data_IF_139393467575
#
_entry.id   IF_139393467575
#
_cell.length_a   1.000
_cell.length_b   1.000
_cell.length_c   1.000
_cell.angle_alpha   90.00
_cell.angle_beta   90.00
_cell.angle_gamma   90.00
#
_symmetry.space_group_name_H-M   'P 1'
#
loop_
_entity.id
_entity.type
_entity.pdbx_description
1 polymer ?
2 non-polymer ?
3 non-polymer ?
4 non-polymer ?
5 water ?
#
# COMPACT_ATOMS: atom_id res chain seq x y z
N UNK A 23 20.07 6.17 -6.39
CA UNK A 23 19.78 7.11 -7.50
C UNK A 23 18.27 7.18 -7.81
N UNK A 24 17.58 6.05 -7.67
CA UNK A 24 16.14 6.01 -7.95
C UNK A 24 15.40 6.62 -6.74
N UNK A 25 14.52 7.61 -6.96
CA UNK A 25 13.68 8.14 -5.87
C UNK A 25 12.48 7.19 -5.71
N UNK A 26 12.08 6.92 -4.45
CA UNK A 26 11.01 5.92 -4.22
C UNK A 26 9.90 6.62 -3.48
N UNK A 27 8.68 6.53 -4.01
CA UNK A 27 7.53 7.20 -3.42
C UNK A 27 6.46 6.15 -3.16
N UNK A 28 5.94 6.04 -1.93
CA UNK A 28 4.81 5.15 -1.68
C UNK A 28 3.49 5.90 -1.80
N UNK A 29 2.57 5.33 -2.58
CA UNK A 29 1.15 5.77 -2.66
C UNK A 29 0.32 4.95 -1.64
N UNK A 30 -0.21 5.63 -0.64
CA UNK A 30 -0.97 4.99 0.46
C UNK A 30 -2.40 5.44 0.44
N UNK A 31 -3.29 4.52 0.82
CA UNK A 31 -4.72 4.80 0.88
C UNK A 31 -5.48 3.56 1.27
N UNK A 32 -6.68 3.80 1.77
CA UNK A 32 -7.61 2.73 2.13
C UNK A 32 -8.04 1.91 0.88
N UNK A 33 -8.67 0.79 1.15
CA UNK A 33 -9.24 -0.11 0.14
C UNK A 33 -10.20 0.72 -0.75
N UNK A 34 -9.94 0.67 -2.08
CA UNK A 34 -10.75 1.37 -3.08
C UNK A 34 -10.71 2.90 -3.02
N UNK A 35 -9.69 3.49 -2.37
CA UNK A 35 -9.60 4.96 -2.30
C UNK A 35 -9.29 5.52 -3.67
N UNK A 36 -8.61 4.74 -4.52
CA UNK A 36 -8.23 5.13 -5.86
C UNK A 36 -6.75 5.12 -6.17
N UNK A 37 -5.99 4.27 -5.48
CA UNK A 37 -4.56 4.18 -5.71
C UNK A 37 -4.23 3.76 -7.16
N UNK A 38 -4.90 2.73 -7.65
CA UNK A 38 -4.63 2.20 -9.00
C UNK A 38 -5.05 3.21 -10.06
N UNK A 39 -6.17 3.89 -9.81
CA UNK A 39 -6.63 4.95 -10.71
C UNK A 39 -5.61 6.07 -10.82
N UNK A 40 -5.04 6.47 -9.68
CA UNK A 40 -4.02 7.50 -9.63
C UNK A 40 -2.73 6.96 -10.29
N UNK A 41 -2.32 5.74 -9.97
CA UNK A 41 -1.14 5.11 -10.58
C UNK A 41 -1.21 5.08 -12.12
N UNK A 42 -2.41 4.91 -12.67
CA UNK A 42 -2.61 4.74 -14.10
C UNK A 42 -2.45 5.99 -14.91
N UNK A 43 -2.34 7.16 -14.26
CA UNK A 43 -2.02 8.42 -14.99
C UNK A 43 -0.58 8.93 -14.84
N UNK A 44 0.25 8.22 -14.08
CA UNK A 44 1.58 8.71 -13.77
C UNK A 44 2.59 8.57 -14.89
N UNK A 45 2.62 7.45 -15.57
CA UNK A 45 3.65 7.23 -16.59
C UNK A 45 3.56 8.21 -17.74
N UNK A 46 2.35 8.66 -18.06
CA UNK A 46 2.17 9.59 -19.15
C UNK A 46 2.73 10.96 -18.81
N UNK A 47 3.03 11.25 -17.54
CA UNK A 47 3.53 12.58 -17.15
C UNK A 47 5.06 12.72 -17.31
N UNK A 48 5.78 11.60 -17.30
CA UNK A 48 7.24 11.60 -17.42
C UNK A 48 7.77 10.21 -17.80
N UNK A 49 8.58 10.17 -18.85
CA UNK A 49 9.18 8.91 -19.33
C UNK A 49 10.05 8.20 -18.32
N UNK A 50 10.61 8.90 -17.34
CA UNK A 50 11.49 8.27 -16.36
C UNK A 50 10.74 7.77 -15.12
N UNK A 51 9.41 7.76 -15.15
CA UNK A 51 8.60 7.30 -13.98
C UNK A 51 8.09 5.86 -14.19
N UNK A 52 8.15 5.05 -13.13
CA UNK A 52 7.73 3.65 -13.17
C UNK A 52 6.83 3.38 -11.96
N UNK A 53 5.99 2.37 -12.09
CA UNK A 53 5.06 2.02 -11.01
C UNK A 53 5.20 0.53 -10.65
N UNK A 54 5.04 0.22 -9.35
CA UNK A 54 4.92 -1.14 -8.85
C UNK A 54 3.54 -1.37 -8.17
N UNK A 55 2.57 -1.92 -8.89
CA UNK A 55 1.26 -2.21 -8.29
C UNK A 55 1.35 -3.35 -7.31
N UNK A 56 0.38 -3.37 -6.39
CA UNK A 56 0.13 -4.54 -5.57
C UNK A 56 -0.37 -5.62 -6.54
N UNK A 57 0.15 -6.80 -6.42
CA UNK A 57 -0.29 -7.93 -7.28
C UNK A 57 -1.56 -8.62 -6.77
N UNK A 58 -2.63 -7.84 -6.70
CA UNK A 58 -3.89 -8.34 -6.14
C UNK A 58 -4.48 -9.54 -6.94
N UNK A 59 -4.45 -9.54 -8.26
CA UNK A 59 -4.95 -10.68 -9.02
C UNK A 59 -4.16 -11.94 -8.66
N UNK A 60 -2.85 -11.84 -8.45
CA UNK A 60 -2.10 -13.02 -8.06
C UNK A 60 -2.48 -13.55 -6.67
N UNK A 61 -2.90 -12.67 -5.76
CA UNK A 61 -3.30 -13.12 -4.42
C UNK A 61 -4.60 -13.89 -4.53
N UNK A 62 -5.32 -13.75 -5.65
CA UNK A 62 -6.60 -14.40 -5.87
C UNK A 62 -6.48 -15.74 -6.59
N UNK A 63 -5.29 -16.07 -7.01
CA UNK A 63 -5.01 -17.34 -7.71
C UNK A 63 -3.56 -17.70 -7.49
N UNK A 64 -3.29 -18.39 -6.37
CA UNK A 64 -1.93 -18.62 -5.91
C UNK A 64 -1.25 -19.72 -6.75
N UNK A 65 -0.13 -19.32 -7.32
CA UNK A 65 0.64 -20.13 -8.27
C UNK A 65 2.11 -19.90 -7.98
N UNK A 66 2.91 -20.94 -8.19
CA UNK A 66 4.35 -20.86 -7.98
C UNK A 66 4.96 -19.95 -9.03
N UNK A 67 6.05 -19.29 -8.64
CA UNK A 67 6.83 -18.39 -9.49
C UNK A 67 7.85 -19.21 -10.27
N UNK A 80 -4.91 -22.96 -12.22
CA UNK A 80 -5.90 -22.89 -11.16
C UNK A 80 -5.30 -23.14 -9.76
N UNK A 81 -5.41 -22.12 -8.89
CA UNK A 81 -4.88 -22.16 -7.54
C UNK A 81 -5.85 -21.57 -6.53
N UNK A 82 -5.43 -21.59 -5.27
CA UNK A 82 -6.27 -21.14 -4.18
C UNK A 82 -6.37 -19.58 -4.23
N UNK A 83 -7.44 -19.07 -3.67
CA UNK A 83 -7.70 -17.63 -3.62
C UNK A 83 -7.43 -17.19 -2.18
N UNK A 84 -6.19 -16.84 -1.86
CA UNK A 84 -5.83 -16.55 -0.48
C UNK A 84 -6.43 -15.24 0.08
N UNK A 85 -6.70 -14.29 -0.82
CA UNK A 85 -7.46 -13.09 -0.43
C UNK A 85 -8.88 -13.44 0.04
N UNK A 86 -9.57 -14.29 -0.74
CA UNK A 86 -10.89 -14.75 -0.38
C UNK A 86 -10.86 -15.59 0.89
N UNK A 87 -9.81 -16.41 1.07
CA UNK A 87 -9.71 -17.24 2.29
C UNK A 87 -9.64 -16.37 3.53
N UNK A 88 -8.84 -15.29 3.47
CA UNK A 88 -8.73 -14.36 4.59
C UNK A 88 -10.10 -13.71 4.91
N UNK A 89 -10.80 -13.21 3.90
CA UNK A 89 -12.05 -12.53 4.18
C UNK A 89 -13.17 -13.48 4.63
N UNK A 90 -13.14 -14.73 4.17
CA UNK A 90 -14.11 -15.78 4.59
C UNK A 90 -13.89 -16.30 6.00
N UNK A 91 -12.63 -16.36 6.45
CA UNK A 91 -12.30 -16.85 7.78
C UNK A 91 -10.99 -16.21 8.30
N UNK A 92 -11.04 -14.94 8.68
CA UNK A 92 -9.80 -14.19 8.97
C UNK A 92 -9.04 -14.70 10.14
N UNK A 93 -9.68 -15.36 11.11
CA UNK A 93 -8.94 -15.89 12.27
C UNK A 93 -8.14 -17.12 11.88
N UNK A 94 -8.49 -17.75 10.76
CA UNK A 94 -7.76 -18.91 10.22
C UNK A 94 -6.60 -18.49 9.29
N UNK A 95 -6.86 -17.48 8.44
CA UNK A 95 -6.03 -17.23 7.24
C UNK A 95 -5.28 -15.88 7.28
N UNK A 96 -5.50 -15.02 8.25
CA UNK A 96 -4.81 -13.68 8.26
C UNK A 96 -3.31 -13.79 8.25
N UNK A 97 -2.73 -14.62 9.12
CA UNK A 97 -1.26 -14.73 9.23
C UNK A 97 -0.70 -15.21 7.86
N UNK A 98 -1.33 -16.21 7.26
CA UNK A 98 -0.85 -16.79 6.00
C UNK A 98 -0.90 -15.72 4.90
N UNK A 99 -2.03 -15.02 4.85
CA UNK A 99 -2.19 -13.97 3.83
C UNK A 99 -1.17 -12.86 4.06
N UNK A 100 -1.06 -12.38 5.28
CA UNK A 100 -0.24 -11.21 5.57
C UNK A 100 1.23 -11.48 5.26
N UNK A 101 1.70 -12.68 5.61
CA UNK A 101 3.06 -13.06 5.27
C UNK A 101 3.29 -13.17 3.73
N UNK A 102 2.40 -13.83 3.03
CA UNK A 102 2.48 -14.00 1.56
C UNK A 102 2.40 -12.65 0.80
N UNK A 103 1.46 -11.78 1.20
CA UNK A 103 1.30 -10.50 0.50
C UNK A 103 2.55 -9.66 0.65
N UNK A 104 3.12 -9.59 1.84
CA UNK A 104 4.26 -8.73 2.05
C UNK A 104 5.49 -9.26 1.30
N UNK A 105 5.70 -10.59 1.31
CA UNK A 105 6.84 -11.17 0.55
C UNK A 105 6.69 -10.91 -0.91
N UNK A 106 5.46 -11.03 -1.43
CA UNK A 106 5.19 -10.85 -2.85
C UNK A 106 5.48 -9.37 -3.22
N UNK A 107 5.15 -8.45 -2.30
CA UNK A 107 5.42 -7.03 -2.52
C UNK A 107 6.92 -6.77 -2.60
N UNK A 108 7.67 -7.26 -1.63
CA UNK A 108 9.11 -7.04 -1.57
C UNK A 108 9.76 -7.55 -2.86
N UNK A 109 9.38 -8.76 -3.27
CA UNK A 109 9.92 -9.36 -4.52
C UNK A 109 9.63 -8.47 -5.74
N UNK A 110 8.39 -7.99 -5.87
CA UNK A 110 8.04 -7.09 -6.96
C UNK A 110 8.77 -5.76 -6.91
N UNK A 111 8.91 -5.19 -5.73
CA UNK A 111 9.58 -3.88 -5.61
C UNK A 111 11.07 -4.03 -5.92
N UNK A 112 11.69 -5.08 -5.43
CA UNK A 112 13.11 -5.34 -5.76
C UNK A 112 13.31 -5.59 -7.25
N UNK A 113 12.38 -6.27 -7.90
CA UNK A 113 12.49 -6.55 -9.34
C UNK A 113 12.49 -5.27 -10.15
N UNK A 114 11.67 -4.30 -9.74
CA UNK A 114 11.60 -3.02 -10.45
C UNK A 114 12.83 -2.13 -10.26
N UNK A 115 13.45 -2.21 -9.09
CA UNK A 115 14.60 -1.39 -8.74
C UNK A 115 15.83 -1.86 -9.48
N UNK A 116 15.88 -3.16 -9.71
CA UNK A 116 17.05 -3.83 -10.27
C UNK A 116 16.93 -4.00 -11.79
N UNK A 117 15.89 -3.40 -12.38
CA UNK A 117 15.63 -3.46 -13.81
C UNK A 117 16.12 -2.21 -14.54
N UNK A 118 15.51 -1.94 -15.70
CA UNK A 118 15.97 -0.90 -16.63
C UNK A 118 15.78 0.55 -16.16
N UNK A 119 14.90 0.77 -15.18
CA UNK A 119 14.78 2.09 -14.58
C UNK A 119 16.13 2.59 -14.00
N UNK A 120 16.94 1.66 -13.51
CA UNK A 120 18.31 1.93 -13.05
C UNK A 120 19.14 2.77 -14.04
N UNK A 121 18.82 2.66 -15.33
CA UNK A 121 19.51 3.36 -16.44
C UNK A 121 19.02 4.79 -16.79
N UNK A 122 17.80 5.16 -16.41
CA UNK A 122 17.20 6.46 -16.78
C UNK A 122 17.90 7.69 -16.18
N UNK A 123 17.59 8.88 -16.70
CA UNK A 123 18.25 10.11 -16.24
C UNK A 123 17.72 10.64 -14.89
N UNK A 124 16.40 10.63 -14.69
CA UNK A 124 15.78 11.17 -13.47
C UNK A 124 14.70 10.18 -12.97
N UNK A 125 15.13 8.97 -12.61
CA UNK A 125 14.20 7.88 -12.29
C UNK A 125 13.41 8.06 -10.99
N UNK A 126 12.10 7.84 -11.09
CA UNK A 126 11.20 7.85 -9.91
C UNK A 126 10.34 6.58 -10.00
N UNK A 127 10.37 5.81 -8.89
CA UNK A 127 9.57 4.59 -8.74
C UNK A 127 8.44 4.82 -7.71
N UNK A 128 7.21 4.64 -8.15
CA UNK A 128 6.02 4.78 -7.30
C UNK A 128 5.48 3.40 -6.91
N UNK A 129 5.37 3.17 -5.62
CA UNK A 129 4.85 1.91 -5.08
C UNK A 129 3.37 2.05 -4.71
N UNK A 130 2.52 1.09 -5.10
CA UNK A 130 1.14 1.04 -4.55
C UNK A 130 1.30 0.32 -3.20
N UNK A 131 1.32 1.10 -2.14
CA UNK A 131 1.62 0.71 -0.76
C UNK A 131 3.03 0.21 -0.52
N UNK A 132 3.31 0.03 0.76
CA UNK A 132 4.65 -0.25 1.27
C UNK A 132 4.64 -1.41 2.26
N UNK A 133 5.84 -1.87 2.58
CA UNK A 133 5.97 -2.81 3.70
C UNK A 133 5.53 -2.24 5.06
N UNK A 134 5.54 -0.94 5.19
CA UNK A 134 5.15 -0.28 6.41
C UNK A 134 3.64 -0.30 6.59
N UNK A 135 2.89 -0.04 5.54
CA UNK A 135 1.44 -0.22 5.74
C UNK A 135 1.05 -1.69 5.88
N UNK A 136 1.77 -2.61 5.23
CA UNK A 136 1.46 -4.05 5.42
C UNK A 136 1.46 -4.37 6.92
N UNK A 137 2.47 -3.92 7.63
CA UNK A 137 2.59 -4.21 9.04
C UNK A 137 1.73 -3.34 9.98
N UNK A 138 1.92 -2.03 9.88
CA UNK A 138 1.34 -1.06 10.83
C UNK A 138 -0.13 -0.70 10.61
N UNK A 139 -0.64 -0.96 9.39
CA UNK A 139 -2.07 -0.79 9.09
C UNK A 139 -2.76 -2.15 9.07
N UNK A 140 -2.43 -3.00 8.10
CA UNK A 140 -3.23 -4.23 7.85
C UNK A 140 -3.00 -5.32 8.86
N UNK A 141 -1.76 -5.72 9.03
CA UNK A 141 -1.49 -6.86 9.95
C UNK A 141 -1.79 -6.44 11.40
N UNK A 142 -1.41 -5.24 11.80
CA UNK A 142 -1.69 -4.74 13.16
C UNK A 142 -3.20 -4.72 13.42
N UNK A 143 -3.99 -4.21 12.48
CA UNK A 143 -5.45 -4.23 12.68
C UNK A 143 -6.03 -5.62 12.84
N UNK A 144 -5.55 -6.58 12.05
CA UNK A 144 -6.02 -7.95 12.18
C UNK A 144 -5.62 -8.55 13.56
N UNK A 145 -4.39 -8.32 14.02
CA UNK A 145 -3.99 -8.74 15.40
C UNK A 145 -4.95 -8.10 16.45
N UNK A 146 -5.18 -6.79 16.34
CA UNK A 146 -6.00 -6.06 17.30
C UNK A 146 -7.45 -6.58 17.30
N UNK A 147 -7.93 -7.09 16.16
CA UNK A 147 -9.26 -7.65 15.99
C UNK A 147 -9.36 -9.16 16.38
N UNK A 148 -8.28 -9.68 16.94
CA UNK A 148 -8.16 -11.08 17.39
C UNK A 148 -8.21 -12.08 16.21
N UNK A 149 -7.81 -11.64 15.02
CA UNK A 149 -7.65 -12.47 13.85
C UNK A 149 -6.24 -13.09 13.70
N UNK A 150 -5.29 -12.56 14.43
CA UNK A 150 -4.01 -13.23 14.71
C UNK A 150 -3.89 -13.34 16.23
N UNK A 151 -3.39 -14.46 16.71
CA UNK A 151 -3.06 -14.63 18.11
C UNK A 151 -1.66 -14.14 18.45
N UNK A 152 -1.28 -14.16 19.73
CA UNK A 152 0.02 -13.65 20.14
C UNK A 152 1.17 -14.34 19.43
N UNK A 153 1.09 -15.65 19.25
CA UNK A 153 2.14 -16.40 18.56
C UNK A 153 2.28 -15.94 17.12
N UNK A 154 1.15 -15.85 16.40
CA UNK A 154 1.17 -15.42 15.01
C UNK A 154 1.77 -14.03 14.88
N UNK A 155 1.37 -13.13 15.78
CA UNK A 155 1.81 -11.74 15.74
C UNK A 155 3.32 -11.60 16.04
N UNK A 156 3.84 -12.41 16.94
CA UNK A 156 5.25 -12.42 17.24
C UNK A 156 6.07 -12.97 16.05
N UNK A 157 5.62 -14.08 15.49
CA UNK A 157 6.28 -14.65 14.29
C UNK A 157 6.26 -13.62 13.14
N UNK A 158 5.09 -13.03 12.88
CA UNK A 158 5.02 -12.02 11.79
C UNK A 158 5.98 -10.84 11.97
N UNK A 159 6.06 -10.28 13.16
CA UNK A 159 6.92 -9.13 13.40
C UNK A 159 8.38 -9.53 13.28
N UNK A 160 8.71 -10.70 13.82
CA UNK A 160 10.09 -11.25 13.75
C UNK A 160 10.50 -11.40 12.26
N UNK A 161 9.64 -11.98 11.45
CA UNK A 161 9.84 -12.14 10.04
C UNK A 161 9.96 -10.76 9.34
N UNK A 162 9.05 -9.85 9.66
CA UNK A 162 9.05 -8.53 9.00
C UNK A 162 10.38 -7.80 9.32
N UNK A 163 10.83 -7.83 10.58
CA UNK A 163 12.09 -7.20 10.99
C UNK A 163 13.27 -7.78 10.18
N UNK A 164 13.31 -9.10 10.07
CA UNK A 164 14.41 -9.77 9.39
C UNK A 164 14.41 -9.41 7.88
N UNK A 165 13.25 -9.50 7.24
CA UNK A 165 13.13 -9.11 5.83
C UNK A 165 13.57 -7.68 5.60
N UNK A 166 13.25 -6.77 6.51
CA UNK A 166 13.65 -5.36 6.36
C UNK A 166 15.15 -5.15 6.60
N UNK A 167 15.75 -5.92 7.48
CA UNK A 167 17.20 -5.84 7.70
C UNK A 167 17.93 -6.33 6.44
N UNK A 168 17.38 -7.33 5.77
CA UNK A 168 18.05 -7.87 4.59
C UNK A 168 17.83 -6.96 3.37
N UNK A 169 16.70 -6.23 3.33
CA UNK A 169 16.25 -5.43 2.13
C UNK A 169 15.75 -3.99 2.33
N UNK A 170 15.42 -3.62 3.55
CA UNK A 170 14.89 -2.30 3.87
C UNK A 170 15.68 -1.13 3.29
N UNK A 171 17.01 -1.29 3.25
CA UNK A 171 17.84 -0.24 2.71
C UNK A 171 17.50 0.08 1.27
N UNK A 172 17.49 -0.90 0.37
CA UNK A 172 17.25 -0.59 -1.02
C UNK A 172 15.83 -0.07 -1.28
N UNK A 173 14.87 -0.41 -0.40
CA UNK A 173 13.46 0.04 -0.57
C UNK A 173 13.06 1.28 0.21
N UNK A 174 14.01 1.91 0.90
CA UNK A 174 13.71 3.07 1.75
C UNK A 174 13.00 4.19 0.98
N UNK A 175 12.01 4.78 1.62
CA UNK A 175 11.21 5.79 0.93
C UNK A 175 11.82 7.21 1.00
N UNK A 176 11.67 7.93 -0.09
CA UNK A 176 11.93 9.36 -0.17
C UNK A 176 10.70 10.26 0.05
N UNK A 177 9.51 9.69 -0.09
CA UNK A 177 8.28 10.46 0.08
C UNK A 177 7.07 9.50 0.11
N UNK A 178 5.97 10.01 0.63
CA UNK A 178 4.66 9.32 0.68
C UNK A 178 3.58 10.24 0.11
N UNK A 179 2.75 9.70 -0.78
CA UNK A 179 1.54 10.40 -1.21
C UNK A 179 0.38 9.65 -0.56
N UNK A 180 -0.41 10.37 0.24
CA UNK A 180 -1.57 9.79 0.97
C UNK A 180 -2.82 10.23 0.25
N UNK A 181 -3.54 9.28 -0.33
CA UNK A 181 -4.79 9.53 -0.98
C UNK A 181 -5.90 9.33 0.06
N UNK A 182 -6.41 10.45 0.55
CA UNK A 182 -7.32 10.50 1.66
C UNK A 182 -8.76 10.51 1.12
N UNK A 183 -9.58 9.58 1.60
CA UNK A 183 -10.99 9.47 1.22
C UNK A 183 -11.74 8.94 2.46
N UNK A 184 -12.99 9.35 2.62
CA UNK A 184 -13.78 8.84 3.74
C UNK A 184 -14.01 7.33 3.61
N UNK A 185 -14.21 6.63 4.71
CA UNK A 185 -14.53 5.20 4.60
C UNK A 185 -15.86 4.94 3.85
N UNK A 186 -16.81 5.87 3.93
CA UNK A 186 -18.07 5.75 3.17
C UNK A 186 -17.84 5.85 1.64
N UNK A 187 -16.94 6.75 1.22
CA UNK A 187 -16.53 6.88 -0.17
C UNK A 187 -15.87 5.57 -0.68
N UNK A 188 -15.00 5.05 0.17
CA UNK A 188 -14.36 3.77 -0.13
C UNK A 188 -15.30 2.61 -0.28
N UNK A 189 -16.33 2.55 0.58
CA UNK A 189 -17.34 1.50 0.53
C UNK A 189 -18.11 1.57 -0.79
N UNK A 190 -18.41 2.77 -1.22
CA UNK A 190 -19.07 2.99 -2.54
C UNK A 190 -18.14 2.56 -3.71
N UNK A 191 -16.86 2.85 -3.59
CA UNK A 191 -15.91 2.52 -4.62
C UNK A 191 -15.61 1.01 -4.71
N UNK A 192 -15.76 0.27 -3.61
CA UNK A 192 -15.70 -1.20 -3.68
C UNK A 192 -16.86 -1.69 -4.60
N UNK A 193 -18.04 -1.11 -4.42
CA UNK A 193 -19.21 -1.47 -5.23
C UNK A 193 -18.92 -1.11 -6.71
N UNK A 194 -18.35 0.05 -6.96
CA UNK A 194 -18.07 0.48 -8.34
C UNK A 194 -17.09 -0.49 -9.02
N UNK A 195 -16.02 -0.88 -8.32
CA UNK A 195 -14.99 -1.71 -8.95
C UNK A 195 -15.47 -3.14 -9.19
N UNK A 196 -16.26 -3.66 -8.26
CA UNK A 196 -16.85 -5.01 -8.37
C UNK A 196 -15.89 -6.17 -8.23
N UNK A 197 -14.75 -6.00 -7.53
CA UNK A 197 -13.86 -7.12 -7.29
C UNK A 197 -14.55 -8.06 -6.39
N UNK A 198 -14.73 -9.28 -6.86
CA UNK A 198 -15.56 -10.24 -6.19
C UNK A 198 -15.22 -10.45 -4.70
N UNK A 199 -13.91 -10.55 -4.43
CA UNK A 199 -13.44 -10.92 -3.07
C UNK A 199 -13.73 -9.84 -2.02
N UNK A 200 -13.98 -8.62 -2.48
CA UNK A 200 -14.19 -7.46 -1.57
C UNK A 200 -15.64 -7.06 -1.33
N UNK A 201 -16.60 -7.71 -2.01
CA UNK A 201 -17.97 -7.21 -1.92
C UNK A 201 -18.61 -7.31 -0.53
N UNK A 202 -18.14 -8.23 0.29
CA UNK A 202 -18.63 -8.40 1.64
C UNK A 202 -18.01 -7.52 2.72
N UNK A 203 -17.00 -6.73 2.37
CA UNK A 203 -16.30 -5.96 3.40
C UNK A 203 -17.23 -4.93 4.06
N UNK A 204 -17.39 -4.97 5.38
CA UNK A 204 -18.28 -4.03 6.08
C UNK A 204 -17.63 -2.65 6.29
N UNK A 205 -18.43 -1.59 6.31
CA UNK A 205 -17.95 -0.25 6.67
C UNK A 205 -17.11 -0.20 7.95
N UNK A 206 -17.48 -0.96 9.00
CA UNK A 206 -16.72 -1.01 10.25
C UNK A 206 -15.21 -1.31 10.02
N UNK A 207 -14.95 -2.26 9.13
CA UNK A 207 -13.56 -2.65 8.82
C UNK A 207 -12.82 -1.51 8.10
N UNK A 208 -13.49 -0.89 7.13
CA UNK A 208 -12.89 0.26 6.40
C UNK A 208 -12.65 1.44 7.35
N UNK A 209 -13.54 1.63 8.32
CA UNK A 209 -13.37 2.67 9.31
C UNK A 209 -12.14 2.45 10.21
N UNK A 210 -11.94 1.21 10.67
CA UNK A 210 -10.77 0.90 11.44
C UNK A 210 -9.48 1.23 10.66
N UNK A 211 -9.46 0.81 9.39
CA UNK A 211 -8.34 1.09 8.52
C UNK A 211 -8.11 2.60 8.27
N UNK A 212 -9.21 3.35 8.10
CA UNK A 212 -9.13 4.78 7.96
C UNK A 212 -8.45 5.46 9.16
N UNK A 213 -8.86 5.12 10.38
CA UNK A 213 -8.29 5.79 11.52
C UNK A 213 -6.81 5.45 11.66
N UNK A 214 -6.39 4.22 11.29
CA UNK A 214 -4.97 3.89 11.28
C UNK A 214 -4.22 4.75 10.25
N UNK A 215 -4.75 4.94 9.05
CA UNK A 215 -4.11 5.83 8.07
C UNK A 215 -3.98 7.24 8.62
N UNK A 216 -5.05 7.74 9.24
CA UNK A 216 -5.04 9.12 9.77
C UNK A 216 -3.99 9.30 10.86
N UNK A 217 -3.91 8.32 11.73
CA UNK A 217 -2.89 8.35 12.79
C UNK A 217 -1.48 8.37 12.21
N UNK A 218 -1.23 7.53 11.19
CA UNK A 218 0.10 7.42 10.64
C UNK A 218 0.48 8.64 9.82
N UNK A 219 -0.40 9.07 8.93
CA UNK A 219 -0.02 10.00 7.87
C UNK A 219 -0.55 11.42 8.03
N UNK A 220 -1.60 11.63 8.83
CA UNK A 220 -2.15 12.96 9.05
C UNK A 220 -1.70 13.51 10.40
N UNK A 221 -2.01 12.80 11.50
CA UNK A 221 -1.57 13.26 12.86
C UNK A 221 -0.08 12.91 13.16
N UNK A 222 0.44 11.91 12.45
CA UNK A 222 1.80 11.39 12.60
C UNK A 222 2.06 10.98 14.04
N UNK A 223 1.07 10.32 14.65
CA UNK A 223 1.16 9.81 15.99
C UNK A 223 1.32 8.31 16.10
N UNK A 224 1.31 7.59 14.97
CA UNK A 224 1.47 6.13 15.01
C UNK A 224 2.96 5.83 15.06
N UNK A 225 3.38 5.13 16.12
CA UNK A 225 4.80 4.79 16.34
C UNK A 225 5.16 3.52 15.54
N UNK A 226 6.32 3.55 14.89
CA UNK A 226 6.90 2.35 14.23
C UNK A 226 8.33 2.12 14.68
N UNK A 227 8.90 1.03 14.18
CA UNK A 227 10.28 0.66 14.49
C UNK A 227 11.31 1.19 13.48
N UNK A 228 10.88 2.10 12.61
CA UNK A 228 11.71 2.60 11.50
C UNK A 228 11.77 4.13 11.66
N UNK A 229 12.73 4.61 12.46
CA UNK A 229 12.77 6.02 12.89
C UNK A 229 12.68 7.06 11.76
N UNK A 230 13.31 6.76 10.62
CA UNK A 230 13.32 7.71 9.49
C UNK A 230 11.92 8.09 8.99
N UNK A 231 10.94 7.22 9.19
CA UNK A 231 9.59 7.47 8.69
C UNK A 231 8.89 8.67 9.30
N UNK A 232 9.26 9.05 10.54
CA UNK A 232 8.60 10.17 11.21
C UNK A 232 8.93 11.51 10.53
N UNK A 233 10.01 11.57 9.76
CA UNK A 233 10.42 12.79 9.02
C UNK A 233 10.25 12.73 7.49
N UNK A 234 9.87 11.57 6.95
CA UNK A 234 9.71 11.45 5.50
C UNK A 234 8.61 12.41 5.05
N UNK A 235 8.83 13.21 3.99
CA UNK A 235 7.77 14.10 3.52
C UNK A 235 6.50 13.36 3.03
N UNK A 236 5.35 13.91 3.39
CA UNK A 236 4.03 13.41 3.02
C UNK A 236 3.23 14.49 2.30
N UNK A 237 2.73 14.15 1.14
CA UNK A 237 1.73 14.93 0.39
C UNK A 237 0.36 14.26 0.60
N UNK A 238 -0.56 15.00 1.20
CA UNK A 238 -1.94 14.55 1.38
C UNK A 238 -2.84 15.13 0.35
N UNK A 239 -3.53 14.26 -0.39
CA UNK A 239 -4.46 14.64 -1.45
C UNK A 239 -5.86 14.12 -1.10
N UNK A 240 -6.85 15.03 -1.01
CA UNK A 240 -8.22 14.65 -0.79
C UNK A 240 -8.81 14.18 -2.13
N UNK A 241 -9.20 12.92 -2.21
CA UNK A 241 -9.71 12.29 -3.43
C UNK A 241 -11.19 11.88 -3.33
N UNK A 242 -11.96 12.53 -2.45
CA UNK A 242 -13.40 12.23 -2.36
C UNK A 242 -14.21 12.67 -3.60
N UNK A 243 -13.74 13.69 -4.30
CA UNK A 243 -14.43 14.16 -5.51
C UNK A 243 -14.03 13.34 -6.74
N UNK A 244 -14.83 13.47 -7.80
CA UNK A 244 -14.63 12.69 -9.04
C UNK A 244 -13.28 12.99 -9.67
N UNK A 245 -12.59 11.96 -10.11
CA UNK A 245 -11.24 12.01 -10.58
C UNK A 245 -11.16 12.88 -11.82
N UNK A 246 -12.17 12.76 -12.69
CA UNK A 246 -12.31 13.49 -13.95
C UNK A 246 -12.16 14.99 -13.72
N UNK A 247 -12.77 15.48 -12.64
CA UNK A 247 -12.73 16.91 -12.23
C UNK A 247 -11.47 17.34 -11.47
N UNK A 248 -10.89 16.42 -10.71
CA UNK A 248 -9.77 16.76 -9.85
C UNK A 248 -8.40 16.57 -10.47
N UNK A 249 -8.36 15.86 -11.59
CA UNK A 249 -7.10 15.40 -12.19
C UNK A 249 -6.05 16.51 -12.35
N UNK A 250 -6.42 17.64 -12.96
CA UNK A 250 -5.40 18.66 -13.26
C UNK A 250 -4.72 19.20 -11.98
N UNK A 251 -5.52 19.51 -10.97
CA UNK A 251 -5.01 20.05 -9.73
C UNK A 251 -4.13 19.01 -8.99
N UNK A 252 -4.51 17.74 -9.06
CA UNK A 252 -3.71 16.67 -8.45
C UNK A 252 -2.34 16.54 -9.07
N UNK A 253 -2.28 16.57 -10.40
CA UNK A 253 -1.03 16.52 -11.13
C UNK A 253 -0.11 17.69 -10.75
N UNK A 254 -0.66 18.89 -10.64
CA UNK A 254 0.12 20.08 -10.23
C UNK A 254 0.80 19.89 -8.88
N UNK A 255 0.02 19.38 -7.91
CA UNK A 255 0.51 19.18 -6.56
C UNK A 255 1.58 18.09 -6.50
N UNK A 256 1.42 17.03 -7.28
CA UNK A 256 2.42 15.97 -7.36
C UNK A 256 3.75 16.48 -7.92
N UNK A 257 3.70 17.18 -9.05
CA UNK A 257 4.93 17.73 -9.65
C UNK A 257 5.64 18.69 -8.68
N UNK A 258 4.89 19.55 -8.02
CA UNK A 258 5.46 20.44 -6.98
C UNK A 258 6.15 19.66 -5.82
N UNK A 259 5.41 18.72 -5.24
CA UNK A 259 5.96 17.86 -4.20
C UNK A 259 7.29 17.20 -4.62
N UNK A 260 7.31 16.58 -5.80
CA UNK A 260 8.48 15.83 -6.26
C UNK A 260 9.70 16.74 -6.46
N UNK A 261 9.44 18.00 -6.81
CA UNK A 261 10.53 19.01 -6.95
C UNK A 261 11.20 19.42 -5.64
N UNK A 262 10.57 19.13 -4.49
CA UNK A 262 11.20 19.36 -3.18
C UNK A 262 12.05 18.23 -2.66
N UNK A 263 12.00 17.06 -3.29
CA UNK A 263 12.64 15.85 -2.72
C UNK A 263 14.09 15.71 -3.14
X LIG B 1 -5.26 -0.93 -6.54
X LIG C 1 -5.39 -3.87 -1.96
X LIG C 1 -6.02 -5.05 -2.44
X LIG C 1 -6.52 -5.93 -1.29
X LIG C 1 -5.45 -6.44 -0.44
X LIG C 1 -5.71 -6.26 0.95
X LIG C 1 -4.42 -6.13 1.68
X LIG C 1 -3.39 -5.53 1.18
X LIG C 1 -2.26 -5.48 1.82
X LIG C 1 -2.14 -6.06 3.01
X LIG C 1 -3.19 -6.62 3.58
X LIG C 1 -4.34 -6.64 2.90
X LIG C 1 -5.38 -7.18 3.46
X LIG C 1 -0.99 -6.07 3.74
X LIG C 1 -6.71 -5.09 1.00
X LIG C 1 -5.98 -3.87 1.13
X LIG C 1 -7.46 -5.21 -0.34
X LIG C 1 -8.69 -5.94 -0.16
X LIG D 1 -7.52 1.06 -5.10
X LIG D 1 -8.08 -0.20 -4.43
X LIG D 1 -6.40 0.78 -6.08
X LIG D 1 -7.14 2.17 -4.18
X LIG D 1 -9.13 1.70 -7.52
X LIG D 1 -8.20 2.61 -8.20
X LIG D 1 -9.22 0.24 -7.90
X LIG D 1 -8.76 1.72 -5.95
X LIG D 1 -10.56 2.38 -7.58
X LIG D 1 -11.74 1.77 -7.05
X LIG D 1 -12.99 2.16 -7.80
X LIG D 1 -13.29 3.55 -7.55
X LIG D 1 -12.87 2.00 -9.32
X LIG D 1 -14.12 1.57 -9.85
X LIG D 1 -12.45 3.38 -9.80
X LIG D 1 -12.92 3.71 -11.10
X LIG D 1 -13.17 4.27 -8.80
X LIG D 1 -12.51 5.52 -8.46
X LIG D 1 -11.32 5.63 -7.79
X LIG D 1 -11.02 6.95 -7.54
X LIG D 1 -12.06 7.65 -8.03
X LIG D 1 -12.37 9.09 -8.03
X LIG D 1 -11.59 9.92 -7.46
X LIG D 1 -13.52 9.38 -8.61
X LIG D 1 -14.47 8.51 -9.20
X LIG D 1 -14.12 7.12 -9.15
X LIG D 1 -12.94 6.76 -8.56
#
# INVERSE_FOLDING_TARGET
GSHMATPPKRSCPSFSASSEGTRIKKISIEGNIAAGKSTFVNILKQLCEDWEVVPEPVARWCNVQSTQDEFEELTMSQKNGGNVLQMMYEKPERWSFTFQTYACLSRIRAQLASLNGKLKDAEKPVLFFERSVYSDRYIFASNLYESECMNETEWTIYQDWHDWMNNQFGQSLELDGIIYLQATPETCLHRIYLRGRNEEQGIPLEYLEKLHYKHESWLLHRTLKTNFDYLQEVPILTLDVNEDFKDKYESLVEKVKEFLSTL
MG MG
AR3 O5' C5' C4' O4' C1' N1 C6 C5 C4 N3 C2 O2 N4 C2' O1 C3' O3'
ADP PB O1B O2B O3B PA O1A O2A O3A O5' C5' C4' O4' C3' O3' C2' O2' C1' N9 C8 N7 C5 C6 N6 N1 C2 N3 C4
#
